data_IF_737865049072
#
_entry.id   IF_737865049072
#
_cell.length_a   1.000
_cell.length_b   1.000
_cell.length_c   1.000
_cell.angle_alpha   90.00
_cell.angle_beta   90.00
_cell.angle_gamma   90.00
#
_symmetry.space_group_name_H-M   'P 1'
#
loop_
_entity.id
_entity.type
_entity.pdbx_description
1 polymer ?
#
# COMPACT_ATOMS: atom_id res chain seq x y z
N UNK A 1 -25.65 16.47 -11.44
CA UNK A 1 -24.84 15.57 -11.20
C UNK A 1 -24.73 15.28 -12.27
N UNK A 2 -23.11 15.57 -13.00
CA UNK A 2 -22.75 16.05 -14.22
C UNK A 2 -22.23 14.61 -14.79
N UNK A 3 -22.67 14.48 -16.06
CA UNK A 3 -22.41 13.48 -17.35
C UNK A 3 -20.97 13.05 -17.10
N UNK A 4 -20.87 13.78 -17.28
CA UNK A 4 -18.79 13.41 -16.92
C UNK A 4 -18.02 13.05 -15.63
N UNK A 5 -19.30 12.95 -14.27
CA UNK A 5 -18.87 12.43 -12.84
C UNK A 5 -19.64 11.09 -13.66
N UNK A 6 -20.46 10.67 -14.33
CA UNK A 6 -21.16 9.31 -14.59
C UNK A 6 -20.34 8.17 -15.37
N UNK A 7 -19.74 9.21 -16.45
CA UNK A 7 -18.67 8.34 -17.28
C UNK A 7 -16.94 7.92 -16.36
N UNK A 8 -17.00 8.92 -15.40
CA UNK A 8 -15.78 8.58 -14.99
C UNK A 8 -15.85 7.63 -13.74
N UNK A 9 -17.03 7.68 -13.32
CA UNK A 9 -17.25 6.16 -12.24
C UNK A 9 -17.87 4.93 -12.72
N UNK A 10 -17.89 5.07 -14.31
CA UNK A 10 -17.75 4.18 -14.36
C UNK A 10 -16.79 3.21 -15.15
N UNK A 11 -15.93 4.38 -15.45
CA UNK A 11 -14.13 3.64 -15.77
C UNK A 11 -13.52 3.00 -14.25
N UNK A 12 -14.05 3.48 -13.39
CA UNK A 12 -13.86 3.06 -12.28
C UNK A 12 -14.37 1.80 -11.22
N UNK A 13 -15.77 1.80 -11.76
CA UNK A 13 -16.75 0.51 -11.42
C UNK A 13 -16.42 -0.88 -11.95
N UNK A 14 -16.40 -0.36 -13.57
CA UNK A 14 -16.18 -1.79 -14.51
C UNK A 14 -15.25 -1.64 -15.73
N UNK A 15 -14.22 -2.65 -15.40
CA UNK A 15 -13.75 -3.25 -16.41
C UNK A 15 -14.15 -2.27 -18.08
N UNK A 16 -13.66 -1.20 -18.59
CA UNK A 16 -12.96 -0.56 -19.94
C UNK A 16 -11.33 -1.43 -19.58
N UNK A 17 -11.25 -1.94 -20.27
CA UNK A 17 -9.99 -2.42 -21.02
C UNK A 17 -9.32 -1.64 -22.07
N UNK A 18 -8.70 -0.47 -21.38
CA UNK A 18 -8.13 0.26 -21.67
C UNK A 18 -6.76 -0.09 -22.63
N UNK A 19 -6.73 -1.30 -22.73
CA UNK A 19 -5.04 -2.03 -23.01
C UNK A 19 -5.70 -2.06 -24.04
N UNK A 20 -6.93 -2.20 -25.04
CA UNK A 20 -7.44 -3.14 -26.01
C UNK A 20 -7.90 -2.01 -27.01
N UNK A 21 -8.25 -1.06 -26.25
CA UNK A 21 -9.19 -0.15 -27.53
C UNK A 21 -7.85 0.89 -28.17
N UNK A 22 -8.32 1.43 -29.39
CA UNK A 22 -7.33 2.50 -30.27
C UNK A 22 -7.18 3.42 -29.08
N UNK A 23 -5.94 4.34 -29.44
CA UNK A 23 -5.04 4.86 -28.73
C UNK A 23 -6.50 6.60 -28.32
N UNK A 24 -6.82 6.65 -29.47
CA UNK A 24 -8.29 7.74 -29.39
C UNK A 24 -9.14 7.18 -28.39
N UNK A 25 -9.74 6.20 -28.64
CA UNK A 25 -11.15 5.47 -27.87
C UNK A 25 -10.21 5.60 -26.20
N UNK A 26 -9.36 5.90 -25.94
CA UNK A 26 -8.74 6.10 -24.30
C UNK A 26 -8.72 7.62 -24.19
N UNK A 27 -8.29 7.83 -25.29
CA UNK A 27 -8.27 9.44 -24.98
C UNK A 27 -9.77 10.04 -24.99
N UNK A 28 -11.11 9.75 -25.64
CA UNK A 28 -12.10 10.01 -25.56
C UNK A 28 -12.97 9.74 -24.10
N UNK A 29 -12.23 8.35 -23.46
CA UNK A 29 -13.12 7.27 -22.81
C UNK A 29 -12.62 8.23 -21.68
N UNK A 30 -11.29 8.35 -21.44
CA UNK A 30 -10.53 9.47 -19.99
C UNK A 30 -11.15 10.85 -20.28
N UNK A 31 -11.80 11.46 -21.35
CA UNK A 31 -12.11 13.05 -21.70
C UNK A 31 -11.30 14.35 -21.56
N UNK A 32 -9.67 13.54 -22.00
CA UNK A 32 -8.55 14.09 -22.03
C UNK A 32 -8.27 14.98 -23.89
N UNK A 33 -8.20 15.90 -23.28
CA UNK A 33 -7.30 16.34 -24.63
C UNK A 33 -6.12 16.00 -24.79
N UNK A 34 -5.99 15.69 -26.07
CA UNK A 34 -4.04 15.14 -26.00
C UNK A 34 -3.40 16.23 -25.44
N UNK A 35 -3.50 16.97 -25.20
CA UNK A 35 -2.25 18.13 -24.46
C UNK A 35 -2.63 18.29 -22.62
N UNK A 36 -3.40 18.36 -22.46
CA UNK A 36 -3.69 18.34 -20.73
C UNK A 36 -4.55 18.58 -19.75
N UNK A 37 -4.88 18.49 -18.47
CA UNK A 37 -5.19 18.18 -17.87
C UNK A 37 -5.04 19.82 -17.13
N UNK A 38 -5.92 20.33 -16.77
CA UNK A 38 -6.06 21.55 -15.62
C UNK A 38 -6.17 20.83 -14.17
N UNK A 39 -5.26 21.82 -13.17
CA UNK A 39 -5.28 21.10 -12.18
C UNK A 39 -6.10 21.21 -10.72
N UNK A 40 -7.58 22.25 -11.55
CA UNK A 40 -8.61 21.60 -11.03
C UNK A 40 -9.75 20.24 -11.10
N UNK A 41 -9.12 19.87 -12.59
CA UNK A 41 -9.76 18.44 -13.03
C UNK A 41 -8.60 17.40 -12.43
N UNK A 42 -7.82 17.66 -12.53
CA UNK A 42 -7.08 16.30 -11.51
C UNK A 42 -7.31 16.80 -10.05
N UNK A 43 -7.59 18.31 -9.22
CA UNK A 43 -8.21 17.27 -7.34
C UNK A 43 -9.32 16.94 -7.55
N UNK A 44 -10.45 17.24 -8.26
CA UNK A 44 -11.78 16.41 -8.75
C UNK A 44 -11.35 14.78 -8.74
N UNK A 45 -10.56 14.91 -9.49
CA UNK A 45 -10.05 12.84 -10.10
C UNK A 45 -9.43 12.66 -8.85
N UNK A 46 -8.68 13.25 -8.18
CA UNK A 46 -8.12 12.82 -6.83
C UNK A 46 -9.20 12.62 -5.56
N UNK A 47 -9.78 13.18 -5.89
CA UNK A 47 -11.02 13.25 -4.68
C UNK A 47 -11.69 11.41 -5.09
N UNK A 48 -12.23 11.47 -6.73
CA UNK A 48 -12.89 10.38 -6.86
C UNK A 48 -12.36 8.82 -7.03
N UNK A 49 -10.88 9.01 -7.76
CA UNK A 49 -9.97 7.69 -7.87
C UNK A 49 -8.95 7.56 -6.67
N UNK A 50 -8.82 8.47 -5.85
CA UNK A 50 -7.99 8.46 -4.58
C UNK A 50 -6.45 8.62 -5.05
N UNK A 51 -5.91 8.62 -4.33
CA UNK A 51 -3.48 8.66 -4.57
C UNK A 51 -3.30 7.62 -5.32
N UNK A 52 -2.61 7.60 -5.97
CA UNK A 52 -1.79 6.96 -6.60
C UNK A 52 -0.72 5.98 -5.38
N UNK A 53 -1.81 5.12 -4.69
CA UNK A 53 -0.85 4.54 -3.38
C UNK A 53 -1.62 3.09 -3.34
N UNK A 54 -1.06 2.02 -3.00
CA UNK A 54 -1.39 0.97 -2.79
C UNK A 54 -2.20 1.38 -1.40
N UNK A 55 -3.52 1.23 -1.31
CA UNK A 55 -4.03 0.97 0.09
C UNK A 55 -3.53 0.54 1.76
N UNK A 56 -3.20 1.33 2.51
CA UNK A 56 -2.38 0.99 3.53
C UNK A 56 -3.27 0.82 4.69
N UNK A 57 -3.71 -0.76 4.97
CA UNK A 57 -4.44 -1.00 5.84
C UNK A 57 -4.50 0.02 7.50
N UNK A 58 -5.11 0.97 7.37
CA UNK A 58 -5.40 1.87 8.95
C UNK A 58 -5.69 1.25 9.69
N UNK A 59 -4.71 0.24 10.27
CA UNK A 59 -4.68 -0.50 12.15
C UNK A 59 -5.17 0.48 12.95
N UNK A 60 -5.70 0.93 13.77
CA UNK A 60 -5.73 1.45 14.57
C UNK A 60 -4.86 1.72 15.78
N UNK A 61 -4.01 2.74 16.20
CA UNK A 61 -3.41 2.70 16.91
C UNK A 61 -3.10 1.88 18.43
N UNK A 62 -4.62 2.58 18.87
CA UNK A 62 -5.18 1.27 19.90
C UNK A 62 -5.70 -0.47 19.96
N UNK A 63 -6.32 -0.67 19.09
CA UNK A 63 -5.56 -2.19 18.34
C UNK A 63 -4.45 -2.94 18.25
N UNK A 64 -3.60 -1.90 17.63
CA UNK A 64 -2.40 -2.64 17.81
C UNK A 64 -1.60 -2.47 19.16
N UNK A 65 -1.65 -1.32 19.86
CA UNK A 65 -1.49 -1.65 21.50
C UNK A 65 -1.79 -2.40 22.14
N UNK A 66 -3.24 -2.70 22.06
CA UNK A 66 -4.17 -3.99 22.70
C UNK A 66 -3.30 -5.19 22.28
N UNK A 67 -2.86 -5.56 20.87
CA UNK A 67 -2.20 -6.73 20.37
C UNK A 67 -0.67 -6.60 20.70
N UNK A 68 0.08 -5.87 21.64
CA UNK A 68 1.26 -5.88 22.11
C UNK A 68 1.01 -6.21 23.60
N UNK A 69 -0.31 -6.06 24.39
CA UNK A 69 -0.85 -6.75 25.47
C UNK A 69 -0.73 -8.43 25.29
N UNK A 70 -1.33 -8.86 24.16
CA UNK A 70 -1.24 -10.47 23.78
C UNK A 70 -0.06 -10.79 23.02
N UNK A 71 1.13 -10.24 23.80
CA UNK A 71 2.78 -10.82 23.35
C UNK A 71 2.66 -12.09 24.32
N UNK A 72 3.59 -13.75 23.88
CA UNK A 72 3.69 -14.67 24.68
C UNK A 72 4.58 -14.52 26.25
N UNK A 73 5.54 -13.37 26.31
CA UNK A 73 6.09 -12.60 27.67
C UNK A 73 4.72 -12.13 28.49
N UNK A 74 3.81 -11.00 28.01
CA UNK A 74 2.91 -10.58 28.88
C UNK A 74 1.77 -11.76 29.21
N UNK A 75 1.43 -13.38 28.71
CA UNK A 75 0.89 -14.17 29.14
C UNK A 75 1.93 -14.79 30.49
N UNK A 76 3.34 -14.91 30.52
CA UNK A 76 3.70 -15.53 31.56
C UNK A 76 3.81 -14.89 32.74
N UNK A 77 3.58 -12.75 32.44
CA UNK A 77 3.46 -12.35 33.72
C UNK A 77 1.96 -12.22 34.00
N UNK A 78 1.15 -12.67 33.05
CA UNK A 78 -0.60 -13.02 33.35
C UNK A 78 -0.70 -14.05 34.53
N UNK A 79 -0.27 -15.23 33.70
CA UNK A 79 0.34 -16.56 34.63
C UNK A 79 0.75 -16.11 35.95
N UNK A 80 1.51 -15.38 36.32
CA UNK A 80 2.65 -15.20 37.52
C UNK A 80 1.26 -14.60 38.27
N UNK A 81 0.82 -13.43 37.59
CA UNK A 81 -0.55 -12.75 38.61
C UNK A 81 -1.33 -13.49 39.06
N UNK A 82 -1.76 -14.41 38.43
CA UNK A 82 -3.10 -15.47 38.65
C UNK A 82 -2.63 -16.26 39.67
N UNK A 83 -1.62 -16.65 39.18
CA UNK A 83 -0.31 -17.90 40.43
C UNK A 83 -0.28 -17.60 41.75
N UNK A 84 -0.24 -15.60 41.91
CA UNK A 84 -0.09 -15.39 42.87
C UNK A 84 -1.28 -15.04 43.98
N UNK A 85 -2.51 -14.84 43.12
CA UNK A 85 -3.89 -14.51 43.22
C UNK A 85 -4.53 -15.84 43.93
N UNK A 86 -3.77 -17.07 43.18
CA UNK A 86 -4.34 -18.31 43.60
C UNK A 86 -3.83 -18.53 44.91
N UNK A 87 -2.37 -18.86 45.11
CA UNK A 87 -1.75 -19.28 45.87
C UNK A 87 -1.92 -18.70 47.00
N UNK A 88 -2.09 -17.09 47.16
CA UNK A 88 -2.63 -16.55 48.49
C UNK A 88 -3.79 -17.00 48.91
N UNK A 89 -3.73 -17.57 50.42
CA UNK A 89 -5.57 -18.57 50.83
C UNK A 89 -6.20 -17.63 51.46
N UNK A 90 -7.40 -17.77 51.40
CA UNK A 90 -7.74 -16.78 52.37
C UNK A 90 -7.73 -17.35 53.98
N UNK A 91 -7.18 -15.94 54.13
CA UNK A 91 -7.24 -15.93 55.62
C UNK A 91 -5.29 -15.71 56.33
N UNK A 92 -4.00 -15.65 55.56
CA UNK A 92 -2.81 -15.71 56.23
C UNK A 92 -1.92 -14.40 55.70
N UNK A 93 -2.68 -14.00 54.74
CA UNK A 93 -1.84 -12.38 54.43
C UNK A 93 -2.74 -11.54 53.57
N UNK A 94 -2.44 -10.28 53.86
CA UNK A 94 -3.94 -9.24 53.12
C UNK A 94 -2.51 -9.72 51.40
N UNK A 95 -3.49 -10.37 50.11
CA UNK A 95 -3.10 -10.26 48.79
C UNK A 95 -2.05 -9.10 48.84
N UNK A 96 -0.85 -8.85 48.60
CA UNK A 96 -0.35 -7.65 48.34
C UNK A 96 -0.44 -7.01 46.87
N UNK A 97 -1.27 -6.10 47.56
CA UNK A 97 -2.28 -5.58 45.89
C UNK A 97 -0.75 -4.82 45.67
N UNK A 98 0.05 -4.44 46.59
CA UNK A 98 1.44 -3.77 45.83
C UNK A 98 2.18 -4.73 44.65
N UNK A 99 1.73 -5.81 45.40
CA UNK A 99 2.54 -7.20 43.58
C UNK A 99 1.70 -7.59 42.66
N UNK A 100 0.42 -7.17 42.84
CA UNK A 100 -0.47 -7.27 41.65
C UNK A 100 -0.79 -6.27 41.17
N UNK A 101 -0.42 -4.65 41.86
CA UNK A 101 -0.25 -3.49 40.81
C UNK A 101 0.90 -3.46 40.54
N UNK A 102 2.30 -3.74 41.05
CA UNK A 102 3.20 -4.09 39.93
C UNK A 102 3.66 -4.80 39.32
N UNK A 103 3.11 -5.91 38.88
CA UNK A 103 2.65 -6.34 37.58
C UNK A 103 2.27 -5.56 36.96
N UNK A 104 1.10 -5.12 37.41
CA UNK A 104 0.61 -4.22 36.23
C UNK A 104 0.76 -2.93 35.62
N UNK A 105 1.79 -2.48 36.38
CA UNK A 105 2.56 -1.10 36.14
C UNK A 105 3.62 -1.96 35.07
N UNK A 106 4.09 -2.73 35.26
CA UNK A 106 5.24 -2.93 34.32
C UNK A 106 4.92 -3.96 33.41
N UNK A 107 3.59 -3.97 32.97
CA UNK A 107 2.70 -5.08 31.93
C UNK A 107 2.49 -3.03 30.52
N UNK A 108 2.24 -2.24 31.73
CA UNK A 108 2.01 -1.16 31.25
C UNK A 108 2.82 -0.55 31.00
N UNK A 109 4.06 -0.25 31.56
CA UNK A 109 5.38 0.21 31.03
C UNK A 109 6.25 -0.62 29.54
N UNK A 110 6.27 -1.85 29.83
CA UNK A 110 6.46 -2.52 28.76
C UNK A 110 5.82 -2.82 27.12
N UNK A 111 4.25 -2.41 27.32
CA UNK A 111 3.58 -1.86 26.60
C UNK A 111 3.79 -0.56 25.96
N UNK A 112 4.23 0.13 27.01
CA UNK A 112 4.49 2.09 26.65
C UNK A 112 5.84 2.09 25.87
N UNK A 113 6.88 1.36 26.02
CA UNK A 113 7.95 0.73 25.01
C UNK A 113 8.07 0.37 24.28
N UNK A 114 7.44 -0.67 24.48
CA UNK A 114 7.54 -1.48 23.14
C UNK A 114 6.05 -0.92 21.88
N UNK A 115 5.41 -0.03 22.33
CA UNK A 115 4.35 0.57 21.27
C UNK A 115 5.78 2.35 20.56
N UNK A 116 6.31 2.83 21.55
CA UNK A 116 7.15 3.83 21.27
C UNK A 116 8.27 3.26 19.84
N UNK A 117 8.55 2.33 20.44
CA UNK A 117 9.44 1.44 19.32
C UNK A 117 9.03 1.24 18.58
N UNK A 118 8.14 0.75 17.95
CA UNK A 118 7.12 -0.11 16.95
C UNK A 118 6.26 1.59 16.10
N UNK A 119 6.10 2.27 17.01
CA UNK A 119 5.92 3.71 16.23
C UNK A 119 6.94 4.58 15.83
N UNK A 120 8.19 4.52 16.54
CA UNK A 120 9.49 5.07 15.86
C UNK A 120 9.90 4.24 14.82
N UNK A 121 10.36 3.19 14.71
CA UNK A 121 11.09 2.31 13.82
C UNK A 121 9.80 2.07 12.64
N UNK A 122 8.40 2.39 12.40
CA UNK A 122 7.76 2.25 11.67
C UNK A 122 7.28 3.50 10.93
N UNK A 123 7.62 4.86 12.23
CA UNK A 123 7.95 6.10 11.11
C UNK A 123 9.04 6.20 10.34
N UNK A 124 10.30 6.13 10.97
CA UNK A 124 11.74 5.82 10.44
C UNK A 124 11.78 4.92 8.91
N UNK A 125 10.73 3.98 8.56
CA UNK A 125 10.74 3.35 7.57
C UNK A 125 9.54 3.85 6.31
N UNK A 126 8.50 4.74 7.44
CA UNK A 126 7.89 5.27 6.09
C UNK A 126 8.51 6.43 5.77
N UNK A 127 9.54 7.50 6.82
CA UNK A 127 10.46 8.41 5.79
C UNK A 127 11.41 7.64 4.75
N UNK A 128 11.99 6.63 4.75
CA UNK A 128 12.75 6.36 4.00
C UNK A 128 11.76 5.99 3.04
N UNK A 129 10.72 5.17 2.94
CA UNK A 129 9.85 4.73 1.51
C UNK A 129 9.53 6.05 1.45
N UNK A 130 9.43 7.29 1.59
CA UNK A 130 8.66 8.56 1.21
C UNK A 130 9.80 9.37 0.63
N UNK A 131 11.18 9.29 0.77
CA UNK A 131 12.16 9.85 0.14
C UNK A 131 12.26 8.75 -0.95
N UNK A 132 12.65 7.71 -0.74
CA UNK A 132 12.79 6.55 -2.34
C UNK A 132 11.23 6.82 -3.20
N UNK A 133 10.06 7.26 -2.49
CA UNK A 133 9.18 7.17 -3.99
C UNK A 133 9.31 7.55 -4.93
N UNK A 134 8.70 6.92 -5.74
CA UNK A 134 9.12 7.42 -7.39
C UNK A 134 8.78 8.84 -7.57
N UNK A 135 9.22 10.02 -8.24
CA UNK A 135 8.79 11.15 -8.96
C UNK A 135 8.58 10.50 -10.32
N UNK A 136 7.69 11.82 -10.68
CA UNK A 136 7.14 11.38 -12.23
C UNK A 136 6.79 13.35 -12.80
N UNK A 137 7.27 12.77 -14.00
CA UNK A 137 7.65 14.08 -14.72
C UNK A 137 5.77 14.54 -15.49
N UNK A 138 5.06 15.23 -14.79
CA UNK A 138 3.79 15.30 -15.77
C UNK A 138 3.05 16.30 -16.07
N UNK A 139 2.60 16.74 -17.03
CA UNK A 139 2.31 18.10 -18.44
C UNK A 139 0.78 18.64 -17.54
N UNK A 140 0.67 19.40 -17.08
CA UNK A 140 -0.19 20.07 -16.22
C UNK A 140 -0.10 21.38 -16.79
N UNK A 141 -1.50 21.82 -16.44
CA UNK A 141 -1.41 23.49 -16.98
C UNK A 141 -0.43 23.56 -18.49
N UNK A 142 -0.28 22.80 -19.48
CA UNK A 142 0.84 23.01 -20.38
C UNK A 142 2.55 23.66 -19.94
N UNK A 143 2.80 23.21 -19.02
CA UNK A 143 4.12 22.98 -17.79
C UNK A 143 3.77 21.60 -17.52
N UNK A 144 5.33 21.28 -17.79
CA UNK A 144 6.44 20.02 -17.19
C UNK A 144 6.42 20.10 -15.76
N UNK A 145 6.07 19.38 -15.08
CA UNK A 145 6.20 19.74 -13.21
C UNK A 145 6.70 18.18 -12.75
N UNK A 146 7.55 18.28 -12.14
CA UNK A 146 7.90 16.93 -10.98
C UNK A 146 6.89 17.27 -9.52
N UNK A 147 6.23 15.98 -9.91
CA UNK A 147 5.55 15.33 -8.80
C UNK A 147 5.43 14.07 -8.38
N UNK A 148 4.94 14.07 -7.05
CA UNK A 148 5.08 12.99 -6.44
C UNK A 148 4.17 11.40 -7.22
N UNK A 149 4.60 10.69 -7.47
CA UNK A 149 4.38 9.35 -8.26
C UNK A 149 2.78 8.77 -7.90
N UNK A 150 2.42 9.46 -6.16
CA UNK A 150 1.13 9.39 -5.46
C UNK A 150 0.20 10.38 -6.10
N UNK A 151 0.22 11.64 -6.52
CA UNK A 151 -0.40 12.48 -6.86
C UNK A 151 -1.01 12.32 -7.87
N UNK A 152 -0.35 11.39 -9.04
CA UNK A 152 -0.78 10.82 -10.48
C UNK A 152 -2.12 10.30 -10.55
N UNK A 153 -2.94 10.56 -11.26
CA UNK A 153 -4.30 10.32 -11.57
C UNK A 153 -4.43 10.09 -13.22
N UNK A 154 -5.66 8.94 -13.46
CA UNK A 154 -6.00 8.53 -14.68
C UNK A 154 -5.73 9.68 -15.50
N UNK A 155 -4.99 9.82 -16.83
CA UNK A 155 -5.35 11.02 -17.79
C UNK A 155 -4.02 12.11 -17.94
N UNK A 156 -3.45 11.75 -16.86
CA UNK A 156 -2.50 12.45 -16.57
C UNK A 156 -1.30 12.37 -17.60
N UNK A 157 -0.66 13.06 -18.62
CA UNK A 157 0.07 13.02 -19.58
C UNK A 157 1.94 13.01 -18.68
N UNK A 158 2.68 11.74 -19.05
CA UNK A 158 4.22 11.73 -18.19
C UNK A 158 4.71 11.27 -18.85
N UNK A 159 6.40 12.21 -18.71
CA UNK A 159 7.31 11.48 -19.73
C UNK A 159 8.23 10.71 -18.93
N UNK A 160 8.19 10.09 -19.82
CA UNK A 160 9.32 8.51 -19.41
C UNK A 160 10.94 8.58 -20.04
N UNK A 161 11.64 8.92 -19.20
CA UNK A 161 13.06 8.78 -19.65
C UNK A 161 13.91 7.48 -19.59
N UNK A 162 15.38 7.50 -19.96
CA UNK A 162 16.02 6.32 -19.51
C UNK A 162 16.64 6.30 -18.23
N UNK A 163 16.15 5.43 -17.08
CA UNK A 163 16.25 4.97 -15.90
C UNK A 163 14.94 4.86 -15.06
N UNK A 164 13.66 5.64 -15.92
CA UNK A 164 13.05 6.11 -14.93
C UNK A 164 12.11 4.75 -14.53
N UNK A 165 11.65 4.81 -13.30
CA UNK A 165 10.55 3.97 -12.98
C UNK A 165 9.34 3.89 -13.69
N UNK A 166 8.35 3.40 -13.56
CA UNK A 166 6.99 3.82 -14.62
C UNK A 166 6.19 4.04 -13.29
N UNK A 167 5.46 4.61 -12.86
CA UNK A 167 5.09 5.25 -12.06
C UNK A 167 3.33 5.11 -11.92
N UNK A 168 2.68 4.47 -12.85
CA UNK A 168 1.70 4.02 -12.97
C UNK A 168 1.46 3.25 -14.20
N UNK A 169 0.18 2.54 -14.38
CA UNK A 169 -0.43 1.81 -15.50
C UNK A 169 -0.37 3.41 -16.57
N UNK A 170 0.21 3.30 -17.76
CA UNK A 170 0.14 4.46 -18.96
C UNK A 170 0.16 3.83 -20.31
N UNK A 171 -0.10 4.31 -21.80
CA UNK A 171 0.00 4.44 -22.45
C UNK A 171 0.59 4.75 -23.72
N UNK A 172 1.38 4.17 -24.47
CA UNK A 172 2.99 5.42 -24.93
C UNK A 172 1.68 6.43 -26.18
N UNK A 173 2.24 7.21 -26.07
CA UNK A 173 1.79 8.32 -27.36
C UNK A 173 2.75 8.36 -28.41
N UNK A 174 2.90 9.12 -28.65
CA UNK A 174 3.57 8.93 -30.37
C UNK A 174 4.86 9.28 -30.27
N UNK A 175 6.13 8.37 -30.43
CA UNK A 175 7.43 8.63 -30.54
C UNK A 175 8.29 7.21 -30.51
N UNK A 176 9.35 7.62 -30.29
CA UNK A 176 9.87 6.48 -30.70
C UNK A 176 10.22 5.48 -30.06
N UNK A 177 10.02 3.85 -29.74
CA UNK A 177 10.16 2.83 -29.13
C UNK A 177 10.73 2.97 -28.16
N UNK A 178 10.15 2.36 -26.88
CA UNK A 178 10.86 1.70 -25.92
C UNK A 178 11.36 0.95 -25.33
N UNK A 179 12.76 0.84 -24.66
CA UNK A 179 12.93 -0.90 -24.15
C UNK A 179 12.36 -1.00 -22.51
N UNK A 180 11.68 -1.55 -21.96
CA UNK A 180 11.01 -1.65 -20.47
C UNK A 180 11.68 -2.96 -19.84
N UNK A 181 11.87 -2.96 -18.84
CA UNK A 181 12.61 -3.89 -18.11
C UNK A 181 11.47 -4.73 -17.49
N UNK A 182 11.08 -5.63 -17.52
CA UNK A 182 9.15 -6.03 -16.78
C UNK A 182 9.94 -7.00 -15.94
N UNK A 183 10.91 -7.65 -14.78
CA UNK A 183 11.56 -8.53 -14.49
C UNK A 183 10.80 -8.12 -12.79
N UNK A 184 10.52 -6.94 -12.40
CA UNK A 184 9.99 -6.55 -11.42
C UNK A 184 8.36 -7.52 -11.32
N UNK A 185 7.56 -8.23 -12.28
CA UNK A 185 6.48 -8.35 -12.85
C UNK A 185 6.62 -9.30 -12.97
N UNK A 186 7.24 -9.72 -14.40
CA UNK A 186 6.55 -11.22 -15.01
C UNK A 186 7.91 -12.24 -14.59
N UNK A 187 9.08 -12.13 -13.75
CA UNK A 187 10.39 -12.60 -13.41
C UNK A 187 11.26 -12.63 -14.58
N UNK A 188 10.79 -12.60 -15.95
CA UNK A 188 11.87 -12.23 -16.96
C UNK A 188 12.81 -11.14 -17.35
N UNK A 189 14.00 -11.43 -17.28
CA UNK A 189 15.10 -10.74 -17.20
C UNK A 189 15.64 -10.26 -18.46
N UNK A 190 14.85 -10.47 -19.71
CA UNK A 190 15.03 -9.93 -20.87
C UNK A 190 14.07 -8.24 -21.18
N UNK A 191 14.88 -7.36 -21.24
CA UNK A 191 14.01 -5.93 -21.78
C UNK A 191 13.05 -6.43 -22.90
N UNK A 192 11.73 -5.83 -22.97
CA UNK A 192 11.44 -5.48 -23.72
C UNK A 192 11.11 -4.79 -24.59
N UNK A 193 10.42 -4.57 -26.13
CA UNK A 193 10.13 -3.24 -26.61
C UNK A 193 9.37 -2.99 -27.04
N UNK A 194 8.65 -1.92 -26.33
CA UNK A 194 7.22 -1.34 -26.69
C UNK A 194 7.16 -0.39 -27.98
N UNK A 195 6.10 -0.08 -28.60
CA UNK A 195 5.84 0.65 -29.20
C UNK A 195 4.87 1.91 -28.93
N UNK A 196 5.03 2.83 -29.84
CA UNK A 196 3.77 3.73 -29.74
C UNK A 196 2.37 3.07 -29.71
N UNK A 197 1.26 3.58 -28.94
CA UNK A 197 0.34 3.00 -28.94
C UNK A 197 0.37 1.82 -27.79
N UNK A 198 0.89 0.91 -27.66
CA UNK A 198 1.48 -0.43 -26.34
C UNK A 198 1.62 0.65 -25.14
N UNK A 199 0.70 -0.51 -23.92
CA UNK A 199 0.51 -0.43 -22.98
C UNK A 199 2.04 -0.71 -21.88
N UNK A 200 2.44 0.12 -21.17
CA UNK A 200 3.35 0.11 -19.90
C UNK A 200 2.86 -0.16 -18.55
N UNK A 201 3.46 -1.06 -17.63
CA UNK A 201 3.28 -1.48 -16.24
C UNK A 201 3.73 -0.55 -15.30
N UNK A 202 3.23 -0.43 -14.47
CA UNK A 202 3.54 -0.06 -12.60
C UNK A 202 4.91 -0.72 -12.24
N UNK A 203 5.87 -0.25 -12.09
CA UNK A 203 6.84 -0.75 -11.17
C UNK A 203 7.81 -1.29 -12.82
N UNK A 204 7.74 -1.06 -13.72
CA UNK A 204 8.40 -1.45 -14.56
C UNK A 204 9.96 -0.61 -14.78
N UNK A 205 11.05 -0.84 -15.65
CA UNK A 205 11.93 0.15 -15.61
C UNK A 205 12.30 0.15 -16.90
N UNK A 206 12.35 1.86 -17.32
CA UNK A 206 12.86 2.18 -19.05
C UNK A 206 14.55 1.82 -18.97
N UNK A 207 14.93 1.11 -19.82
CA UNK A 207 16.00 0.62 -20.33
C UNK A 207 16.97 1.58 -21.11
N UNK A 208 15.93 2.04 -22.34
CA UNK A 208 16.32 2.93 -23.73
C UNK A 208 15.37 3.57 -24.01
N UNK A 209 15.54 4.83 -24.10
CA UNK A 209 14.75 5.79 -25.27
C UNK A 209 14.18 6.57 -24.29
N UNK A 210 13.04 7.56 -24.99
CA UNK A 210 12.67 8.62 -24.16
C UNK A 210 10.99 8.68 -25.23
N UNK A 211 10.34 8.62 -24.53
CA UNK A 211 8.54 8.91 -24.61
C UNK A 211 7.64 9.25 -23.94
N UNK A 212 6.99 9.60 -24.16
CA UNK A 212 5.53 10.53 -23.96
C UNK A 212 4.34 9.25 -23.42
N UNK A 213 3.70 9.30 -22.33
CA UNK A 213 2.77 8.34 -22.09
C UNK A 213 1.72 8.74 -21.22
N UNK A 214 0.14 8.43 -21.45
CA UNK A 214 -0.57 8.79 -20.78
C UNK A 214 -1.29 7.64 -19.87
N UNK A 215 -1.78 8.53 -18.52
CA UNK A 215 -1.60 7.46 -16.97
C UNK A 215 -3.15 6.78 -17.90
N UNK A 216 -3.83 5.35 -17.38
CA UNK A 216 -4.93 4.85 -17.85
C UNK A 216 -4.70 4.18 -16.56
N UNK A 217 -4.33 3.91 -15.63
CA UNK A 217 -4.77 3.00 -14.05
C UNK A 217 -3.78 3.35 -12.98
N UNK A 218 -4.32 4.05 -11.90
CA UNK A 218 -3.52 4.07 -10.44
C UNK A 218 -3.94 3.43 -9.66
N UNK A 219 -2.93 3.61 -8.26
CA UNK A 219 -3.06 2.28 -7.04
C UNK A 219 -3.51 0.91 -7.32
N UNK A 220 -4.51 0.82 -6.72
CA UNK A 220 -5.56 -0.15 -6.69
C UNK A 220 -5.79 -1.28 -8.07
N UNK A 221 -6.55 -0.16 -9.28
CA UNK A 221 -6.21 -0.52 -10.14
C UNK A 221 -5.22 -1.33 -11.73
N UNK A 222 -4.67 -0.42 -10.77
CA UNK A 222 -3.06 -1.07 -11.96
C UNK A 222 -2.98 -2.33 -11.82
N UNK A 223 -2.56 -3.32 -12.99
CA UNK A 223 -2.29 -4.71 -13.22
C UNK A 223 -1.16 -5.09 -11.93
N UNK A 224 -0.27 -4.68 -11.45
CA UNK A 224 0.40 -5.35 -10.22
C UNK A 224 -0.95 -4.75 -9.09
N UNK A 225 -1.77 -3.57 -8.62
CA UNK A 225 -1.84 -3.40 -7.88
C UNK A 225 -3.36 -4.24 -7.54
N UNK A 226 -3.94 -4.75 -8.69
CA UNK A 226 -4.90 -6.22 -8.54
C UNK A 226 -4.79 -7.29 -7.97
N UNK A 227 -3.24 -8.05 -8.70
CA UNK A 227 -2.35 -8.59 -8.64
C UNK A 227 -1.96 -8.73 -6.91
N UNK A 228 -1.60 -7.97 -6.51
CA UNK A 228 -0.99 -7.17 -4.63
C UNK A 228 -2.48 -7.76 -4.09
N UNK A 229 -3.86 -6.89 -4.07
CA UNK A 229 -4.97 -7.38 -3.68
C UNK A 229 -5.34 -8.52 -3.66
N UNK A 230 -5.42 -9.33 -4.79
CA UNK A 230 -5.61 -11.07 -4.77
C UNK A 230 -4.92 -11.84 -4.13
N UNK A 231 -3.76 -11.38 -3.94
CA UNK A 231 -2.27 -11.96 -2.86
C UNK A 231 -2.92 -12.01 -1.48
N UNK A 232 -3.20 -10.28 -0.97
CA UNK A 232 -3.17 -9.96 0.22
C UNK A 232 -5.09 -10.91 0.84
N UNK A 233 -6.06 -10.85 0.13
CA UNK A 233 -7.05 -11.63 -0.11
C UNK A 233 -6.56 -12.87 0.38
N UNK A 234 -5.54 -13.12 -0.50
CA UNK A 234 -5.35 -15.07 -0.06
C UNK A 234 -3.65 -14.97 1.01
N UNK A 235 -3.52 -14.21 1.32
CA UNK A 235 -2.45 -13.95 2.64
C UNK A 235 -3.09 -15.29 3.60
N UNK A 236 -2.74 -16.60 3.68
CA UNK A 236 -2.58 -17.82 4.50
C UNK A 236 -1.10 -17.23 5.41
N UNK A 237 -1.84 -16.53 6.93
CA UNK A 237 -0.60 -16.22 8.19
C UNK A 237 0.18 -17.51 7.21
N UNK A 238 1.70 -16.67 7.38
CA UNK A 238 2.72 -17.31 6.27
C UNK A 238 3.54 -18.39 7.56
N UNK A 239 4.03 -19.08 7.53
CA UNK A 239 3.80 -20.84 7.85
C UNK A 239 4.85 -20.36 9.28
N UNK A 240 5.82 -19.76 9.49
CA UNK A 240 6.51 -19.25 10.71
C UNK A 240 5.36 -18.05 11.23
N UNK A 241 4.39 -17.55 11.04
CA UNK A 241 3.62 -17.00 12.04
C UNK A 241 2.98 -17.55 12.47
N UNK A 242 2.10 -18.67 11.67
CA UNK A 242 1.15 -19.56 11.59
C UNK A 242 1.93 -21.00 12.61
N UNK A 243 2.79 -21.30 12.45
CA UNK A 243 3.22 -22.34 14.03
C UNK A 243 3.76 -21.38 14.93
N UNK A 244 4.30 -20.11 14.93
CA UNK A 244 4.15 -19.30 15.93
C UNK A 244 2.86 -19.17 16.51
N UNK A 245 1.77 -18.11 16.18
CA UNK A 245 0.24 -18.59 16.30
C UNK A 245 -0.70 -19.78 16.52
N UNK A 246 -0.39 -20.36 16.30
CA UNK A 246 -0.83 -22.29 16.45
C UNK A 246 -0.31 -22.68 18.25
N UNK A 247 1.08 -22.63 17.95
CA UNK A 247 1.61 -23.48 19.23
C UNK A 247 0.89 -22.52 20.25
N UNK A 248 1.00 -21.26 20.38
CA UNK A 248 0.11 -20.17 21.40
C UNK A 248 -0.96 -20.49 21.81
N UNK A 249 -1.86 -20.75 20.70
CA UNK A 249 -3.34 -20.24 20.97
C UNK A 249 -3.76 -22.07 21.15
N UNK A 250 -2.90 -22.79 20.74
CA UNK A 250 -3.54 -24.18 20.86
C UNK A 250 -2.76 -24.50 22.78
N UNK A 251 -1.87 -23.92 23.32
CA UNK A 251 -1.48 -24.43 24.80
C UNK A 251 -2.37 -23.21 25.03
N UNK A 252 -2.97 -21.94 25.00
CA UNK A 252 -3.91 -21.23 25.82
C UNK A 252 -5.14 -21.75 26.26
N UNK A 253 -5.72 -23.17 25.13
CA UNK A 253 -6.72 -23.24 25.26
C UNK A 253 -6.51 -25.18 26.65
N UNK A 254 -4.96 -25.17 25.90
CA UNK A 254 -5.43 -26.57 26.84
C UNK A 254 -5.20 -26.22 28.35
N UNK A 255 -4.74 -24.73 28.59
CA UNK A 255 -4.32 -24.27 30.09
C UNK A 255 -5.54 -23.37 30.60
N UNK A 256 -6.38 -23.16 30.06
CA UNK A 256 -7.79 -22.50 30.39
C UNK A 256 -8.82 -24.23 30.82
N UNK A 257 -8.58 -25.17 30.49
CA UNK A 257 -9.86 -26.23 30.76
C UNK A 257 -9.02 -27.14 30.95
#
# INVERSE_FOLDING_TARGET
>A
MDEKSVSLQAVSREAVDLENIPLEGVLENLKCTRERLSSDAVEERLNLFGYNKLEEKKESKVLKFLGFMWNPLSWVMEAAAIMDVALTQPGDKPADYHDFAGIVVLLIVNSTISFIEENNAGNAAAALMARLAPKAKVLRDGKWNEEDAAVLVPGDIISIKLGDIIPADARLLEGDPLKIDQSALTGESLPVTKNPGEGVYFGSTCKQGEIEAVVIATGVHTFFGKAAHLVENTTHIGHFQKVHLRTIFQNKIRLCL
#
